data_IF_616433647356
#
_entry.id   IF_616433647356
#
_cell.length_a   1.000
_cell.length_b   1.000
_cell.length_c   1.000
_cell.angle_alpha   90.00
_cell.angle_beta   90.00
_cell.angle_gamma   90.00
#
_symmetry.space_group_name_H-M   'P 1'
#
loop_
_entity.id
_entity.type
_entity.pdbx_description
1 polymer ?
#
# COMPACT_ATOMS: atom_id res chain seq x y z
N UNK A 1 -0.65 -17.40 18.71
CA UNK A 1 -0.10 -17.21 17.32
C UNK A 1 -1.58 -16.25 17.14
N UNK A 2 -1.20 -15.20 16.20
CA UNK A 2 -2.60 -14.51 15.56
C UNK A 2 -3.52 -15.13 15.17
N UNK A 3 -5.00 -15.15 14.86
CA UNK A 3 -5.94 -16.04 14.32
C UNK A 3 -6.17 -15.17 12.83
N UNK A 4 -5.43 -16.44 11.74
CA UNK A 4 -5.38 -16.12 10.69
C UNK A 4 -6.66 -16.61 10.12
N UNK A 5 -7.49 -15.47 9.14
CA UNK A 5 -8.74 -15.83 8.73
C UNK A 5 -8.28 -15.16 7.33
N UNK A 6 -9.42 -15.23 6.61
CA UNK A 6 -9.35 -15.22 4.64
C UNK A 6 -9.12 -13.40 4.87
N UNK A 7 -9.82 -12.71 5.60
CA UNK A 7 -9.85 -11.24 5.64
C UNK A 7 -8.04 -10.67 6.09
N UNK A 8 -7.57 -11.77 6.64
CA UNK A 8 -5.87 -11.25 7.09
C UNK A 8 -5.03 -11.64 5.43
N UNK A 9 -5.33 -12.90 5.15
CA UNK A 9 -4.86 -12.84 3.84
C UNK A 9 -4.78 -11.75 2.57
N UNK A 10 -6.10 -10.63 2.89
CA UNK A 10 -6.68 -10.24 2.10
C UNK A 10 -5.75 -8.76 2.72
N UNK A 11 -5.43 -8.51 3.81
CA UNK A 11 -4.76 -7.28 4.24
C UNK A 11 -3.38 -7.65 4.04
N UNK A 12 -2.57 -8.59 4.27
CA UNK A 12 -1.54 -9.15 3.72
C UNK A 12 -1.10 -8.76 2.24
N UNK A 13 -2.03 -9.32 1.70
CA UNK A 13 -1.52 -9.20 -0.02
C UNK A 13 -1.73 -7.29 -0.41
N UNK A 14 -2.89 -6.20 0.46
CA UNK A 14 -2.58 -4.87 0.00
C UNK A 14 -1.26 -4.41 0.41
N UNK A 15 -0.69 -5.02 1.54
CA UNK A 15 0.40 -4.37 2.39
C UNK A 15 1.58 -4.79 1.13
N UNK A 16 1.69 -5.91 1.26
CA UNK A 16 3.01 -6.29 0.08
C UNK A 16 2.62 -5.27 -1.08
N UNK A 17 1.48 -5.35 -2.23
CA UNK A 17 1.45 -4.43 -2.87
C UNK A 17 1.78 -3.03 -2.75
N UNK A 18 1.11 -2.60 -1.87
CA UNK A 18 1.36 -1.36 -1.42
C UNK A 18 3.03 -0.67 -0.72
N UNK A 19 3.48 -1.86 -0.34
CA UNK A 19 5.09 -2.19 -0.23
C UNK A 19 5.41 -2.24 -1.69
N UNK A 20 5.43 -2.62 -2.22
CA UNK A 20 6.17 -2.96 -3.94
C UNK A 20 5.87 -1.31 -4.52
N UNK A 21 5.22 -0.45 -3.84
CA UNK A 21 4.74 0.76 -4.76
C UNK A 21 4.12 0.76 -5.78
N UNK A 22 2.72 -0.45 -5.88
CA UNK A 22 1.99 -0.20 -6.88
C UNK A 22 1.12 0.81 -6.73
N UNK A 23 0.49 1.37 -7.54
CA UNK A 23 -0.30 2.59 -7.73
C UNK A 23 -1.66 2.61 -7.11
N UNK A 24 -1.98 3.39 -5.63
CA UNK A 24 -3.41 3.19 -5.16
C UNK A 24 -4.75 3.01 -5.46
N UNK A 25 -4.61 3.39 -6.82
CA UNK A 25 -5.67 3.43 -7.85
C UNK A 25 -6.00 2.14 -8.21
N UNK A 26 -4.72 1.28 -8.71
CA UNK A 26 -4.92 0.22 -9.43
C UNK A 26 -5.47 -0.94 -8.04
N UNK A 27 -4.76 -0.69 -6.87
CA UNK A 27 -4.49 -1.52 -5.89
C UNK A 27 -6.30 -1.54 -5.09
N UNK A 28 -6.77 -0.26 -4.96
CA UNK A 28 -8.25 -0.20 -5.03
C UNK A 28 -9.08 -1.08 -5.73
N UNK A 29 -9.25 -1.19 -6.97
CA UNK A 29 -9.62 -1.79 -7.86
C UNK A 29 -9.60 -2.78 -7.64
N UNK A 30 -8.49 -3.86 -7.70
CA UNK A 30 -7.87 -5.22 -7.24
C UNK A 30 -8.54 -5.88 -6.38
N UNK A 31 -8.61 -4.90 -5.03
CA UNK A 31 -9.14 -5.09 -3.77
C UNK A 31 -10.75 -4.80 -3.91
N UNK A 32 -11.61 -4.42 -4.72
CA UNK A 32 -12.90 -4.13 -4.84
C UNK A 32 -12.80 -2.85 -3.60
N UNK A 33 -12.53 -2.07 -2.87
CA UNK A 33 -12.78 -1.05 -2.16
C UNK A 33 -13.96 -0.29 -2.52
N UNK A 34 -14.63 0.18 -2.23
CA UNK A 34 -15.97 1.38 -2.25
C UNK A 34 -14.94 2.85 -2.49
N UNK A 35 -14.72 2.56 -0.98
CA UNK A 35 -14.02 3.58 -0.74
C UNK A 35 -12.03 3.61 -0.34
N UNK A 36 -11.92 4.61 -1.01
CA UNK A 36 -10.14 4.57 -1.16
C UNK A 36 -9.56 4.41 0.08
N UNK A 37 -9.99 4.90 1.18
CA UNK A 37 -8.96 5.47 2.94
C UNK A 37 -8.83 3.70 2.91
N UNK A 38 -9.91 3.27 2.74
CA UNK A 38 -9.60 1.41 3.14
C UNK A 38 -8.51 1.40 2.52
N UNK A 39 -8.10 1.53 1.51
CA UNK A 39 -7.28 1.05 0.51
C UNK A 39 -5.70 1.75 1.20
N UNK A 40 -5.48 3.06 1.38
CA UNK A 40 -5.04 3.83 1.99
C UNK A 40 -4.16 3.81 3.36
N UNK A 41 -5.24 3.13 4.08
CA UNK A 41 -5.07 3.38 5.27
C UNK A 41 -3.70 1.82 5.78
N UNK A 42 -4.05 0.88 4.57
CA UNK A 42 -2.47 0.48 4.39
C UNK A 42 -1.45 1.13 4.24
N UNK A 43 -1.11 1.93 4.12
CA UNK A 43 0.19 3.36 3.80
C UNK A 43 0.40 3.96 5.18
N UNK A 44 -0.46 3.51 6.18
CA UNK A 44 -0.54 4.45 8.14
C UNK A 44 0.91 4.76 8.12
N UNK A 45 2.41 3.78 7.83
CA UNK A 45 3.35 3.45 8.35
C UNK A 45 4.46 4.63 7.01
N UNK A 46 4.04 5.16 6.25
CA UNK A 46 5.00 6.40 5.33
C UNK A 46 4.75 7.20 6.46
N UNK A 47 6.41 7.54 6.61
CA UNK A 47 7.05 8.73 7.31
C UNK A 47 7.54 9.66 5.95
N UNK A 48 8.27 10.55 6.66
CA UNK A 48 9.03 11.25 6.55
C UNK A 48 10.52 11.22 5.41
N UNK A 49 10.87 10.12 5.82
CA UNK A 49 12.12 8.93 4.96
C UNK A 49 11.72 8.20 4.39
N UNK A 50 9.96 8.08 4.06
CA UNK A 50 9.56 7.63 2.81
C UNK A 50 9.25 8.66 1.57
N UNK A 51 8.94 9.54 2.26
CA UNK A 51 8.49 10.87 1.13
C UNK A 51 9.77 11.00 0.50
N UNK A 52 11.24 11.57 1.46
CA UNK A 52 12.78 11.73 0.74
C UNK A 52 12.53 10.80 -0.16
N UNK A 53 12.71 9.36 0.34
CA UNK A 53 12.89 8.33 -0.41
C UNK A 53 12.57 8.39 -1.96
N UNK A 54 10.80 8.20 -1.99
CA UNK A 54 10.02 8.35 -3.35
C UNK A 54 10.47 9.80 -4.14
N UNK A 55 11.22 10.69 -3.38
CA UNK A 55 11.45 12.10 -4.60
C UNK A 55 12.75 11.86 -5.02
N UNK A 56 13.70 11.01 -4.17
CA UNK A 56 14.74 11.16 -4.97
C UNK A 56 14.72 9.89 -5.95
N UNK A 57 13.83 9.19 -5.85
CA UNK A 57 13.47 7.71 -7.00
C UNK A 57 13.16 8.80 -7.96
N UNK A 58 11.98 9.49 -7.79
CA UNK A 58 11.63 9.98 -9.09
C UNK A 58 12.38 11.29 -9.83
N UNK A 59 13.06 11.65 -8.88
CA UNK A 59 14.47 12.66 -9.50
C UNK A 59 15.40 12.21 -10.51
N UNK A 60 15.69 10.94 -9.67
CA UNK A 60 17.17 10.08 -10.45
C UNK A 60 16.37 8.94 -11.73
N UNK A 61 15.27 9.38 -11.98
CA UNK A 61 14.44 8.14 -12.93
C UNK A 61 14.73 8.96 -14.38
N UNK A 62 16.28 9.86 -14.37
CA UNK A 62 16.51 9.64 -15.73
C UNK A 62 17.09 9.14 -16.43
#
# INVERSE_FOLDING_TARGET
MPKVTPHVCRHTFCSNMAKSGMNPKTLQYLMGHSDIGVTLNTYTHLGFEDAQEELKRVANSE
#
